data_IF_300170861688
#
_entry.id   IF_300170861688
#
_cell.length_a   1.000
_cell.length_b   1.000
_cell.length_c   1.000
_cell.angle_alpha   90.00
_cell.angle_beta   90.00
_cell.angle_gamma   90.00
#
_symmetry.space_group_name_H-M   'P 1'
#
loop_
_entity.id
_entity.type
_entity.pdbx_description
1 polymer ?
#
# COMPACT_ATOMS: atom_id res chain seq x y z
N UNK A 1 -23.74 18.46 -51.97
CA UNK A 1 -23.90 17.03 -53.62
C UNK A 1 -24.61 16.06 -53.17
N UNK A 2 -24.97 15.37 -52.39
CA UNK A 2 -26.15 14.02 -52.59
C UNK A 2 -24.65 12.37 -51.91
N UNK A 3 -25.13 12.04 -51.42
CA UNK A 3 -26.53 11.32 -50.84
C UNK A 3 -25.99 10.32 -49.27
N UNK A 4 -26.14 10.31 -48.22
CA UNK A 4 -27.86 9.30 -47.77
C UNK A 4 -27.79 8.18 -47.77
N UNK A 5 -27.92 6.93 -46.68
CA UNK A 5 -28.93 7.16 -46.19
C UNK A 5 -28.35 6.22 -44.79
N UNK A 6 -29.07 5.90 -43.09
CA UNK A 6 -30.20 5.78 -42.80
C UNK A 6 -30.24 4.48 -42.49
N UNK A 7 -30.54 4.27 -41.22
CA UNK A 7 -31.50 3.09 -40.13
C UNK A 7 -31.12 1.91 -40.57
N UNK A 8 -31.58 0.85 -38.89
CA UNK A 8 -31.93 1.21 -38.13
C UNK A 8 -31.86 -0.31 -37.30
N UNK A 9 -32.30 0.10 -35.95
CA UNK A 9 -33.00 -0.84 -34.89
C UNK A 9 -34.70 -1.07 -35.43
N UNK A 10 -34.93 -1.81 -34.35
CA UNK A 10 -35.77 -2.51 -33.25
C UNK A 10 -35.94 -4.67 -32.77
N UNK A 11 -36.32 -4.42 -31.61
CA UNK A 11 -37.01 -5.26 -30.88
C UNK A 11 -36.56 -6.74 -30.34
N UNK A 12 -36.63 -6.93 -29.31
CA UNK A 12 -37.32 -7.59 -28.10
C UNK A 12 -38.23 -8.42 -28.38
N UNK A 13 -38.82 -9.56 -27.08
CA UNK A 13 -39.38 -10.39 -26.65
C UNK A 13 -39.09 -11.95 -27.03
N UNK A 14 -38.75 -13.32 -26.47
CA UNK A 14 -40.14 -13.09 -25.81
C UNK A 14 -39.38 -14.78 -24.18
N UNK A 15 -39.92 -14.16 -23.14
CA UNK A 15 -40.06 -15.45 -21.74
C UNK A 15 -40.83 -16.45 -22.48
N UNK A 16 -40.70 -17.53 -22.37
CA UNK A 16 -41.41 -18.99 -21.87
C UNK A 16 -40.89 -19.23 -20.72
N UNK A 17 -42.36 -19.69 -19.85
CA UNK A 17 -42.16 -20.05 -18.35
C UNK A 17 -43.29 -21.15 -18.94
N UNK A 18 -42.61 -22.90 -18.73
CA UNK A 18 -44.18 -23.57 -18.57
C UNK A 18 -43.66 -24.54 -17.14
N UNK A 19 -44.37 -24.87 -16.79
CA UNK A 19 -44.84 -25.66 -15.70
C UNK A 19 -45.21 -27.12 -15.98
N UNK A 20 -44.84 -28.07 -15.19
CA UNK A 20 -45.42 -29.72 -15.13
C UNK A 20 -45.08 -29.64 -13.80
N UNK A 21 -46.31 -29.66 -13.15
CA UNK A 21 -46.88 -30.73 -11.47
C UNK A 21 -47.32 -32.04 -12.20
N UNK A 22 -46.97 -33.15 -11.56
CA UNK A 22 -48.13 -33.87 -10.76
C UNK A 22 -47.49 -35.08 -9.86
N UNK A 23 -48.75 -34.66 -9.42
CA UNK A 23 -48.75 -35.61 -7.97
C UNK A 23 -49.49 -37.02 -8.63
N UNK A 24 -50.25 -38.24 -6.65
CA UNK A 24 -49.46 -39.20 -6.81
C UNK A 24 -50.80 -40.23 -7.07
N UNK A 25 -49.99 -41.78 -7.32
CA UNK A 25 -50.58 -42.56 -7.00
C UNK A 25 -50.36 -43.15 -5.80
N UNK A 26 -51.31 -43.31 -5.05
CA UNK A 26 -51.51 -44.42 -3.90
C UNK A 26 -52.02 -45.87 -4.43
N UNK A 27 -51.09 -46.41 -3.67
CA UNK A 27 -51.49 -48.16 -3.33
C UNK A 27 -51.13 -48.55 -2.09
N UNK A 28 -51.56 -49.54 -1.54
CA UNK A 28 -51.85 -49.52 -0.30
C UNK A 28 -50.60 -51.09 -0.15
N UNK A 29 -49.91 -51.34 1.41
CA UNK A 29 -49.30 -52.50 1.79
C UNK A 29 -49.77 -53.94 1.47
N UNK A 30 -49.68 -55.02 1.96
CA UNK A 30 -49.62 -55.75 3.40
C UNK A 30 -48.56 -55.94 3.67
N UNK A 31 -48.69 -56.44 4.77
CA UNK A 31 -46.90 -56.45 6.05
C UNK A 31 -46.33 -57.14 6.38
N UNK A 32 -45.35 -57.76 6.55
CA UNK A 32 -44.43 -58.81 7.35
C UNK A 32 -43.19 -58.21 7.86
N UNK A 33 -43.29 -58.70 9.17
CA UNK A 33 -42.33 -57.96 10.13
C UNK A 33 -40.74 -58.83 9.80
N UNK A 34 -39.51 -57.98 10.15
CA UNK A 34 -38.52 -58.38 10.65
C UNK A 34 -37.88 -57.50 11.38
N UNK A 35 -37.26 -57.83 12.68
CA UNK A 35 -35.74 -57.82 12.99
C UNK A 35 -35.12 -56.38 12.55
N UNK A 36 -34.79 -55.70 14.03
CA UNK A 36 -33.64 -54.81 14.33
C UNK A 36 -32.56 -54.32 13.33
N UNK A 37 -32.90 -53.11 12.73
CA UNK A 37 -31.05 -52.50 12.86
C UNK A 37 -31.21 -50.82 13.26
N UNK A 38 -31.08 -50.85 14.76
CA UNK A 38 -30.82 -48.93 14.85
C UNK A 38 -29.90 -48.47 13.79
N UNK A 39 -30.13 -47.44 12.62
CA UNK A 39 -29.35 -46.96 12.04
C UNK A 39 -28.37 -46.10 12.98
N UNK A 40 -27.22 -46.24 12.59
CA UNK A 40 -26.41 -45.03 13.60
C UNK A 40 -26.61 -43.51 13.02
N UNK A 41 -26.91 -42.81 14.35
CA UNK A 41 -27.26 -41.54 14.29
C UNK A 41 -26.04 -40.82 13.24
N UNK A 42 -26.62 -40.16 12.25
CA UNK A 42 -25.20 -39.66 11.26
C UNK A 42 -25.10 -38.36 12.38
N UNK A 43 -24.09 -38.34 12.89
CA UNK A 43 -23.03 -37.45 13.38
C UNK A 43 -23.21 -36.42 12.67
N UNK A 44 -23.59 -34.92 13.15
CA UNK A 44 -23.84 -33.89 12.27
C UNK A 44 -21.99 -33.88 12.38
N UNK A 45 -21.54 -33.33 10.82
CA UNK A 45 -20.51 -33.20 10.16
C UNK A 45 -19.87 -32.01 11.07
N UNK A 46 -19.34 -32.02 11.90
CA UNK A 46 -18.56 -30.83 13.09
C UNK A 46 -17.82 -30.02 11.48
N UNK A 47 -18.42 -28.89 11.34
CA UNK A 47 -18.16 -27.95 10.40
C UNK A 47 -16.57 -27.55 11.36
N UNK A 48 -15.49 -27.44 10.69
CA UNK A 48 -14.20 -27.15 11.24
C UNK A 48 -14.42 -26.13 11.43
N UNK A 49 -14.55 -25.93 13.08
CA UNK A 49 -14.13 -24.54 13.95
C UNK A 49 -12.78 -24.31 13.31
N UNK A 50 -12.94 -22.62 12.96
CA UNK A 50 -11.94 -22.22 12.62
C UNK A 50 -11.30 -21.27 13.81
N UNK A 51 -10.33 -21.38 14.39
CA UNK A 51 -9.73 -21.01 15.18
C UNK A 51 -10.15 -19.42 15.68
N UNK A 52 -10.23 -19.35 17.23
CA UNK A 52 -10.98 -17.78 17.31
C UNK A 52 -10.45 -17.30 18.45
N UNK A 53 -9.96 -15.64 17.92
CA UNK A 53 -9.40 -15.22 19.58
C UNK A 53 -11.11 -14.18 19.65
N UNK A 54 -10.32 -14.29 21.12
CA UNK A 54 -11.33 -13.44 22.23
C UNK A 54 -11.14 -12.48 22.57
N UNK A 55 -11.59 -11.01 22.56
CA UNK A 55 -11.45 -10.09 23.21
C UNK A 55 -11.79 -10.12 24.92
N UNK A 56 -10.07 -9.20 25.71
CA UNK A 56 -10.45 -9.42 26.88
C UNK A 56 -11.80 -8.42 26.93
N UNK A 57 -12.80 -8.58 28.07
CA UNK A 57 -13.70 -8.42 28.78
C UNK A 57 -13.28 -6.56 28.95
N UNK A 58 -12.51 -6.16 29.54
CA UNK A 58 -11.84 -4.68 29.90
C UNK A 58 -11.01 -4.21 28.50
N UNK A 59 -11.08 -4.62 27.66
CA UNK A 59 -9.92 -4.17 26.61
C UNK A 59 -11.15 -3.12 25.47
N UNK A 60 -10.36 -1.55 25.61
CA UNK A 60 -11.06 -0.98 24.99
C UNK A 60 -10.86 -1.05 23.18
N UNK A 61 -10.62 -1.70 22.93
CA UNK A 61 -10.05 -2.05 21.52
C UNK A 61 -10.96 -1.36 20.17
N UNK A 62 -10.11 -0.73 19.71
CA UNK A 62 -10.65 -0.24 18.64
C UNK A 62 -11.11 -0.57 17.29
N UNK A 63 -10.83 -2.41 17.24
CA UNK A 63 -11.40 -3.18 16.62
C UNK A 63 -13.01 -2.68 16.61
N UNK A 64 -13.65 -2.44 17.78
CA UNK A 64 -15.29 -2.65 17.82
C UNK A 64 -15.18 -1.32 17.12
N UNK A 65 -14.77 -0.26 17.19
CA UNK A 65 -15.11 1.09 16.47
C UNK A 65 -14.64 0.78 15.14
N UNK A 66 -14.72 -0.04 14.55
CA UNK A 66 -14.37 -0.77 12.67
C UNK A 66 -12.65 -0.63 12.81
N UNK A 67 -11.66 -0.21 13.57
CA UNK A 67 -10.24 -0.90 12.95
C UNK A 67 -9.64 -1.78 13.07
N UNK A 68 -8.92 -2.27 11.52
CA UNK A 68 -8.74 -3.56 11.22
C UNK A 68 -7.66 -4.19 12.16
N UNK A 69 -7.20 -3.74 12.67
CA UNK A 69 -6.44 -4.35 14.07
C UNK A 69 -6.90 -4.69 15.28
N UNK A 70 -6.01 -5.54 15.78
CA UNK A 70 -6.28 -6.27 17.37
C UNK A 70 -5.30 -6.24 17.99
N UNK A 71 -4.46 -5.64 18.82
CA UNK A 71 -3.17 -6.06 19.75
C UNK A 71 -3.09 -7.06 20.62
N UNK A 72 -2.12 -7.80 20.91
CA UNK A 72 -1.38 -8.49 21.82
C UNK A 72 -2.12 -8.27 23.31
N UNK A 73 -2.30 -7.54 23.70
CA UNK A 73 -2.31 -6.97 25.13
C UNK A 73 -4.36 -7.20 25.34
N UNK A 74 -5.29 -7.15 24.13
CA UNK A 74 -6.55 -6.91 24.42
C UNK A 74 -7.08 -8.28 24.02
N UNK A 75 -6.35 -9.52 23.83
CA UNK A 75 -7.05 -10.03 23.77
C UNK A 75 -6.65 -11.63 24.81
N UNK A 76 -7.75 -12.15 25.37
CA UNK A 76 -7.78 -13.09 26.74
C UNK A 76 -6.77 -14.26 26.54
N UNK A 77 -6.37 -14.73 25.63
CA UNK A 77 -5.21 -15.66 25.40
C UNK A 77 -4.65 -15.57 23.81
N UNK A 78 -3.30 -15.78 23.43
CA UNK A 78 -2.83 -16.15 22.37
C UNK A 78 -3.11 -17.65 21.62
N UNK A 79 -3.54 -17.33 20.58
CA UNK A 79 -3.66 -18.99 19.82
C UNK A 79 -2.16 -19.61 19.57
N UNK A 80 -1.99 -20.72 19.85
CA UNK A 80 -0.49 -21.55 19.14
C UNK A 80 0.14 -21.16 17.89
N UNK A 81 1.46 -21.30 18.04
CA UNK A 81 2.28 -20.36 16.92
C UNK A 81 1.72 -21.47 15.73
N UNK A 82 1.57 -22.35 15.65
CA UNK A 82 0.90 -22.97 14.27
C UNK A 82 -0.03 -22.51 13.67
N UNK A 83 -0.71 -21.64 14.15
CA UNK A 83 -1.90 -20.73 13.22
C UNK A 83 -0.94 -19.60 12.81
N UNK A 84 0.25 -19.05 13.02
CA UNK A 84 0.83 -18.04 12.22
C UNK A 84 0.99 -18.21 10.86
N UNK A 85 0.09 -17.10 10.35
CA UNK A 85 -0.09 -16.79 8.68
C UNK A 85 -1.34 -17.58 8.47
N UNK A 86 -1.76 -18.20 9.55
CA UNK A 86 -3.66 -18.62 9.01
C UNK A 86 -4.55 -17.66 9.65
N UNK A 87 -5.69 -17.84 8.65
CA UNK A 87 -7.25 -17.18 8.92
C UNK A 87 -7.81 -17.59 10.34
N UNK A 88 -7.97 -16.36 10.77
CA UNK A 88 -8.79 -16.69 12.45
C UNK A 88 -9.74 -15.57 12.50
N UNK A 89 -10.66 -16.42 13.21
CA UNK A 89 -11.78 -15.65 13.62
C UNK A 89 -11.62 -14.89 14.83
N UNK A 90 -11.90 -13.23 15.28
CA UNK A 90 -12.22 -12.48 15.95
C UNK A 90 -13.35 -12.61 16.88
N UNK A 91 -13.29 -12.41 18.23
CA UNK A 91 -14.84 -12.35 18.39
C UNK A 91 -14.84 -11.17 19.56
N UNK A 92 -15.91 -11.10 19.82
CA UNK A 92 -15.97 -10.04 21.00
C UNK A 92 -16.13 -10.56 22.65
N UNK A 93 -16.05 -9.66 23.56
CA UNK A 93 -16.64 -10.02 24.73
C UNK A 93 -17.49 -10.90 25.25
N UNK A 94 -18.49 -11.26 24.40
CA UNK A 94 -20.14 -11.67 24.33
C UNK A 94 -19.52 -12.91 23.47
N UNK A 95 -18.89 -13.25 23.23
CA UNK A 95 -18.74 -13.72 21.86
C UNK A 95 -19.42 -13.92 20.26
N UNK A 96 -19.04 -12.54 19.95
CA UNK A 96 -20.26 -11.96 18.95
C UNK A 96 -19.12 -12.05 17.55
N UNK A 97 -18.93 -12.65 16.56
CA UNK A 97 -17.58 -11.87 15.67
C UNK A 97 -17.64 -10.97 15.24
N UNK A 98 -16.76 -10.64 14.58
CA UNK A 98 -16.01 -9.61 14.54
C UNK A 98 -15.17 -9.21 13.12
N UNK A 99 -15.15 -11.11 12.77
CA UNK A 99 -14.90 -11.01 11.32
C UNK A 99 -13.85 -12.19 11.58
N UNK A 100 -13.13 -12.06 10.67
CA UNK A 100 -11.81 -12.55 10.02
C UNK A 100 -10.65 -12.10 9.46
N UNK A 101 -9.73 -12.71 9.88
CA UNK A 101 -8.21 -11.57 10.00
C UNK A 101 -7.25 -12.93 10.05
N UNK A 102 -5.98 -12.32 9.75
CA UNK A 102 -4.76 -12.87 9.66
C UNK A 102 -4.06 -12.88 10.87
N UNK A 103 -3.63 -13.77 11.73
CA UNK A 103 -2.50 -14.36 12.70
C UNK A 103 -1.20 -14.18 12.92
N UNK A 104 -1.07 -13.43 13.56
CA UNK A 104 0.55 -13.84 13.93
C UNK A 104 0.50 -13.64 15.44
N UNK A 105 1.50 -14.57 16.17
CA UNK A 105 1.68 -15.16 17.76
C UNK A 105 2.88 -13.84 17.86
N UNK A 106 3.69 -13.47 17.11
CA UNK A 106 5.48 -12.66 17.16
C UNK A 106 4.72 -11.43 17.11
N UNK A 107 3.90 -10.85 16.40
CA UNK A 107 3.62 -9.57 16.18
C UNK A 107 3.12 -9.03 16.98
N UNK A 108 2.86 -7.31 17.32
CA UNK A 108 2.42 -6.48 18.35
C UNK A 108 0.82 -6.49 18.04
N UNK A 109 0.63 -6.22 16.55
CA UNK A 109 -0.51 -6.52 15.80
C UNK A 109 -0.93 -8.23 15.66
N UNK A 110 -1.18 -8.36 16.46
CA UNK A 110 -1.59 -9.87 16.89
C UNK A 110 -2.68 -10.70 15.40
N UNK A 111 -3.71 -9.53 14.88
CA UNK A 111 -4.59 -9.99 14.29
C UNK A 111 -5.19 -8.34 13.62
N UNK A 112 -5.01 -9.06 12.26
CA UNK A 112 -5.43 -7.89 10.74
C UNK A 112 -6.66 -8.72 10.18
N UNK A 113 -7.84 -7.84 10.43
CA UNK A 113 -8.69 -8.08 9.79
C UNK A 113 -8.78 -7.98 8.41
N UNK A 114 -9.25 -9.24 7.17
CA UNK A 114 -9.54 -9.51 6.26
C UNK A 114 -10.78 -8.74 5.62
N UNK A 115 -11.49 -9.49 6.48
CA UNK A 115 -12.81 -9.09 6.14
C UNK A 115 -14.09 -9.78 7.83
N UNK A 116 -15.24 -8.38 7.40
CA UNK A 116 -16.39 -8.77 8.30
C UNK A 116 -17.11 -10.08 8.69
N UNK A 117 -16.99 -10.43 7.77
CA UNK A 117 -17.64 -12.05 7.36
C UNK A 117 -16.74 -12.92 7.39
N UNK A 118 -17.04 -14.51 7.61
CA UNK A 118 -15.68 -15.33 7.32
C UNK A 118 -15.69 -15.70 5.93
N UNK A 119 -14.18 -15.40 5.34
CA UNK A 119 -13.85 -15.47 4.23
C UNK A 119 -12.25 -16.60 4.93
N UNK A 120 -11.94 -17.30 3.52
CA UNK A 120 -10.91 -18.07 3.24
C UNK A 120 -9.98 -17.02 2.35
N UNK A 121 -8.50 -17.27 3.05
CA UNK A 121 -7.29 -16.18 1.68
C UNK A 121 -6.71 -17.36 1.49
N UNK A 122 -7.29 -17.44 0.08
CA UNK A 122 -6.92 -18.42 -1.34
C UNK A 122 -6.53 -17.53 -2.81
N UNK A 123 -6.87 -18.02 -2.92
CA UNK A 123 -5.90 -17.05 -4.77
C UNK A 123 -7.51 -16.49 -5.10
N UNK A 124 -8.35 -17.00 -4.98
CA UNK A 124 -9.79 -16.32 -5.81
C UNK A 124 -10.02 -14.88 -4.72
N UNK A 125 -10.46 -15.13 -3.25
CA UNK A 125 -9.65 -14.22 -2.38
C UNK A 125 -8.46 -12.57 -2.85
N UNK A 126 -7.38 -13.21 -3.20
CA UNK A 126 -6.46 -12.49 -3.62
C UNK A 126 -6.57 -11.79 -4.55
N UNK A 127 -7.23 -12.84 -5.53
CA UNK A 127 -7.71 -12.19 -7.23
C UNK A 127 -8.82 -10.85 -6.99
N UNK A 128 -10.00 -11.58 -5.90
CA UNK A 128 -10.60 -10.45 -5.73
C UNK A 128 -10.53 -8.69 -5.10
N UNK A 129 -9.28 -9.06 -4.23
CA UNK A 129 -8.84 -7.85 -3.63
C UNK A 129 -8.11 -7.06 -4.43
N UNK A 130 -6.50 -7.51 -5.35
CA UNK A 130 -6.65 -6.99 -6.09
C UNK A 130 -7.33 -6.15 -7.32
N UNK A 131 -8.23 -7.38 -7.39
CA UNK A 131 -9.33 -6.79 -8.76
C UNK A 131 -9.83 -5.08 -8.31
N UNK A 132 -10.36 -5.36 -6.87
CA UNK A 132 -11.04 -4.04 -6.17
C UNK A 132 -9.59 -2.89 -6.13
N UNK A 133 -8.47 -3.17 -5.33
CA UNK A 133 -7.35 -2.48 -5.85
C UNK A 133 -6.89 -1.94 -6.79
N UNK A 134 -7.18 -2.57 -8.38
CA UNK A 134 -7.20 -1.64 -9.21
C UNK A 134 -8.41 -1.16 -9.64
N UNK A 135 -9.22 -1.44 -9.43
CA UNK A 135 -10.53 -0.75 -9.73
C UNK A 135 -10.15 1.10 -9.18
N UNK A 136 -10.08 0.54 -7.84
CA UNK A 136 -9.55 2.53 -7.12
C UNK A 136 -8.76 3.02 -7.74
N UNK A 137 -8.16 2.52 -8.26
CA UNK A 137 -6.86 3.02 -9.57
C UNK A 137 -7.22 3.32 -10.95
N UNK A 138 -8.13 3.18 -11.15
CA UNK A 138 -8.80 3.41 -13.09
C UNK A 138 -8.95 4.39 -13.25
N UNK A 139 -8.36 5.20 -14.81
CA UNK A 139 -7.55 4.41 -15.63
C UNK A 139 -6.13 4.39 -14.29
N UNK A 140 -5.64 2.90 -14.63
CA UNK A 140 -4.38 2.72 -14.50
C UNK A 140 -3.28 3.06 -14.79
N UNK A 141 -2.90 3.86 -13.88
CA UNK A 141 -1.72 4.79 -13.97
C UNK A 141 -0.07 3.94 -14.86
N UNK A 142 0.79 4.46 -15.11
CA UNK A 142 1.90 3.75 -15.88
C UNK A 142 2.94 3.92 -14.35
N UNK A 143 2.83 4.83 -13.80
CA UNK A 143 3.53 4.51 -12.75
C UNK A 143 2.72 5.36 -11.08
N UNK A 144 2.43 4.34 -9.96
CA UNK A 144 1.38 4.54 -9.01
C UNK A 144 1.47 3.33 -8.17
N UNK A 145 0.99 3.89 -6.75
CA UNK A 145 1.09 2.52 -6.38
C UNK A 145 -0.57 2.18 -5.86
N UNK A 146 -0.44 0.44 -6.78
CA UNK A 146 -1.41 -0.26 -7.19
C UNK A 146 -2.15 -0.69 -5.74
N UNK A 147 -1.59 -0.87 -4.53
CA UNK A 147 -1.94 -1.56 -3.57
C UNK A 147 -1.30 -0.68 -2.53
N UNK A 148 -2.08 -0.34 -1.18
CA UNK A 148 -1.81 -0.01 0.06
C UNK A 148 -2.43 -0.62 1.14
N UNK A 149 -1.68 -1.91 1.18
CA UNK A 149 -1.86 -2.92 2.63
C UNK A 149 -3.55 -2.75 2.90
N UNK A 150 -3.59 -2.82 4.55
CA UNK A 150 -5.07 -2.82 5.17
C UNK A 150 -6.20 -1.89 4.23
N UNK A 151 -5.77 -0.74 3.67
CA UNK A 151 -6.51 0.05 3.46
C UNK A 151 -6.95 -0.46 1.46
N UNK A 152 -6.47 -1.82 1.40
CA UNK A 152 -7.07 -2.25 0.23
C UNK A 152 -7.00 -3.62 0.29
N UNK A 153 -7.42 -3.87 1.51
CA UNK A 153 -8.19 -5.70 1.90
C UNK A 153 -6.97 -6.63 1.72
N UNK A 154 -5.68 -5.82 1.95
CA UNK A 154 -4.33 -7.10 1.45
C UNK A 154 -3.24 -6.43 2.62
N UNK A 155 -3.63 -6.67 4.44
CA UNK A 155 -2.58 -6.82 4.77
C UNK A 155 -1.59 -6.86 4.77
N UNK A 156 -0.62 -5.94 4.89
CA UNK A 156 1.03 -5.77 4.59
C UNK A 156 1.32 -5.87 3.50
N UNK A 157 0.36 -6.00 1.93
CA UNK A 157 0.94 -6.01 0.93
C UNK A 157 0.89 -4.36 0.05
N UNK A 158 2.42 -4.21 -0.28
CA UNK A 158 2.40 -3.06 -1.07
C UNK A 158 2.83 -3.37 -2.49
N UNK A 159 2.12 -2.61 -3.40
CA UNK A 159 2.30 -3.02 -4.43
C UNK A 159 2.67 -1.77 -5.28
N UNK A 160 3.93 -1.35 -5.80
CA UNK A 160 4.06 0.22 -6.61
C UNK A 160 4.32 -0.32 -8.21
N UNK A 161 3.88 0.63 -9.34
CA UNK A 161 4.18 0.29 -10.15
C UNK A 161 5.33 1.56 -11.01
N UNK A 162 6.37 1.05 -11.74
CA UNK A 162 7.05 1.34 -12.55
C UNK A 162 6.73 1.42 -13.63
N UNK A 163 6.54 1.53 -14.87
CA UNK A 163 5.66 1.36 -16.18
C UNK A 163 5.67 -0.19 -16.42
N UNK A 164 6.10 -1.24 -16.82
CA UNK A 164 6.38 -2.45 -17.46
C UNK A 164 6.70 -2.98 -15.94
N UNK A 165 7.29 -2.81 -14.82
CA UNK A 165 8.00 -3.42 -13.60
C UNK A 165 7.14 -3.37 -12.57
N UNK A 166 6.67 -4.02 -11.77
CA UNK A 166 6.05 -3.98 -10.28
C UNK A 166 7.03 -4.42 -9.40
N UNK A 167 7.38 -3.57 -8.15
CA UNK A 167 7.88 -3.82 -7.15
C UNK A 167 6.83 -4.35 -6.00
N UNK A 168 7.11 -5.38 -5.57
CA UNK A 168 5.92 -6.14 -4.28
C UNK A 168 6.80 -5.73 -3.24
N UNK A 169 5.87 -5.67 -2.08
CA UNK A 169 6.36 -5.46 -0.71
C UNK A 169 5.26 -6.22 0.22
N UNK A 170 6.37 -7.32 0.78
CA UNK A 170 5.60 -8.31 1.54
C UNK A 170 5.80 -8.25 2.86
N UNK A 171 5.03 -8.08 4.46
CA UNK A 171 5.54 -7.49 5.40
C UNK A 171 4.29 -8.60 6.37
N UNK A 172 3.64 -9.43 6.56
CA UNK A 172 3.03 -10.04 6.94
C UNK A 172 3.44 -11.49 6.62
N UNK A 173 3.28 -12.08 8.00
CA UNK A 173 3.56 -13.58 7.57
C UNK A 173 2.30 -14.91 6.91
N UNK A 174 1.35 -14.54 6.92
CA UNK A 174 -0.14 -14.73 6.07
C UNK A 174 0.43 -14.29 4.74
N UNK A 175 0.59 -13.24 4.22
CA UNK A 175 1.37 -13.18 3.20
C UNK A 175 2.38 -13.26 2.19
N UNK A 176 3.26 -13.84 3.02
CA UNK A 176 4.15 -14.28 3.15
C UNK A 176 4.53 -16.10 2.23
N UNK A 177 3.11 -16.64 3.27
CA UNK A 177 3.26 -17.84 2.95
C UNK A 177 2.34 -18.10 1.62
N UNK A 178 1.66 -16.75 1.60
CA UNK A 178 0.61 -16.90 0.04
C UNK A 178 1.92 -15.97 -1.01
N UNK A 179 2.82 -16.10 -0.95
CA UNK A 179 3.67 -15.09 -2.20
C UNK A 179 3.75 -15.25 -3.49
N UNK A 180 3.87 -16.70 -3.69
CA UNK A 180 4.04 -17.41 -5.13
C UNK A 180 2.37 -16.96 -5.66
N UNK A 181 1.48 -17.31 -4.98
CA UNK A 181 0.20 -17.11 -5.07
C UNK A 181 -0.53 -15.48 -5.84
N UNK A 182 0.27 -14.60 -4.89
CA UNK A 182 -0.01 -13.79 -5.06
C UNK A 182 1.09 -12.84 -6.15
N UNK A 183 2.41 -13.34 -6.55
CA UNK A 183 3.01 -13.04 -7.85
C UNK A 183 2.21 -13.51 -8.77
N UNK A 184 1.40 -14.82 -9.30
CA UNK A 184 1.07 -15.49 -10.08
C UNK A 184 -0.52 -14.46 -10.22
N UNK A 185 -1.36 -14.29 -9.55
CA UNK A 185 -2.29 -13.31 -9.94
C UNK A 185 -1.55 -11.85 -10.07
N UNK A 186 -1.05 -11.15 -9.83
CA UNK A 186 -0.20 -9.64 -10.40
C UNK A 186 -0.16 -10.20 -11.96
N UNK A 187 0.60 -11.60 -12.18
CA UNK A 187 1.09 -11.54 -13.08
C UNK A 187 -0.42 -12.03 -14.57
N UNK A 188 -1.25 -12.16 -14.19
CA UNK A 188 -2.44 -12.49 -14.76
C UNK A 188 -3.45 -10.69 -15.13
N UNK A 189 -3.09 -10.34 -14.22
CA UNK A 189 -4.13 -8.86 -13.99
C UNK A 189 -3.52 -7.91 -14.60
N UNK A 190 -2.10 -7.75 -14.78
CA UNK A 190 -0.75 -6.88 -15.02
C UNK A 190 0.03 -7.50 -16.16
N UNK A 191 0.27 -8.21 -16.82
CA UNK A 191 0.65 -8.48 -17.58
C UNK A 191 2.32 -7.90 -17.33
N UNK A 192 3.07 -7.68 -16.20
CA UNK A 192 4.08 -6.82 -16.13
C UNK A 192 4.98 -7.38 -16.99
N UNK A 193 6.59 -7.02 -17.38
CA UNK A 193 7.94 -7.44 -17.90
C UNK A 193 8.65 -8.27 -16.92
N UNK A 194 8.62 -7.10 -15.71
CA UNK A 194 9.09 -8.05 -14.13
C UNK A 194 8.26 -7.56 -13.37
N UNK A 195 8.50 -8.42 -11.85
CA UNK A 195 8.36 -8.13 -10.30
C UNK A 195 9.42 -8.41 -9.80
N UNK A 196 9.55 -7.57 -8.95
CA UNK A 196 10.94 -7.42 -8.19
C UNK A 196 10.02 -7.42 -6.51
N UNK A 197 10.43 -8.45 -5.65
CA UNK A 197 9.65 -8.33 -4.62
C UNK A 197 10.73 -8.28 -3.46
N UNK A 198 10.43 -7.16 -2.74
CA UNK A 198 11.17 -6.07 -2.23
C UNK A 198 11.03 -6.40 -0.99
N UNK A 199 11.55 -7.52 -0.13
CA UNK A 199 11.32 -7.94 1.46
C UNK A 199 12.29 -7.63 2.50
N UNK A 200 13.11 -5.87 1.84
CA UNK A 200 14.31 -5.42 2.81
C UNK A 200 13.86 -4.95 4.30
N UNK A 201 12.78 -4.67 4.24
CA UNK A 201 11.63 -3.54 5.42
C UNK A 201 12.48 -3.92 6.82
N UNK A 202 13.01 -3.30 7.25
CA UNK A 202 13.17 -4.02 8.70
C UNK A 202 11.72 -4.02 9.60
N UNK A 203 10.91 -3.86 9.57
CA UNK A 203 9.61 -4.27 9.62
C UNK A 203 9.44 -5.83 9.66
N UNK A 204 9.64 -6.51 8.94
CA UNK A 204 9.82 -7.96 8.65
C UNK A 204 10.29 -8.50 9.82
N UNK A 205 11.17 -8.29 10.55
CA UNK A 205 11.58 -9.05 11.85
C UNK A 205 10.71 -8.98 12.69
N UNK A 206 9.88 -7.76 12.89
CA UNK A 206 9.12 -7.79 13.57
C UNK A 206 7.64 -8.90 13.74
N UNK A 207 7.79 -9.39 12.23
CA UNK A 207 6.76 -10.31 11.80
C UNK A 207 7.49 -11.72 12.22
N UNK A 208 8.83 -12.11 12.47
CA UNK A 208 10.01 -13.35 12.63
C UNK A 208 10.17 -13.17 10.83
N UNK A 209 9.86 -12.43 10.06
CA UNK A 209 10.26 -13.25 8.32
C UNK A 209 11.81 -12.52 8.48
N UNK A 210 12.09 -13.40 7.66
CA UNK A 210 13.78 -12.86 6.94
C UNK A 210 13.43 -11.84 5.99
N UNK A 211 14.50 -10.81 5.64
CA UNK A 211 14.89 -10.07 4.91
C UNK A 211 15.75 -10.53 3.55
N UNK A 212 14.95 -10.48 2.06
CA UNK A 212 14.93 -10.67 0.94
C UNK A 212 15.01 -9.91 -0.12
N UNK A 213 15.51 -9.77 -1.33
CA UNK A 213 15.35 -9.53 -2.36
C UNK A 213 15.42 -10.18 -3.39
N UNK A 214 14.13 -10.75 -4.50
CA UNK A 214 13.94 -11.33 -5.34
C UNK A 214 13.53 -10.92 -6.41
N UNK A 215 13.73 -11.41 -7.56
CA UNK A 215 12.77 -11.25 -9.07
C UNK A 215 12.46 -12.53 -9.71
N UNK A 216 11.01 -12.09 -10.27
CA UNK A 216 10.03 -13.38 -10.95
C UNK A 216 11.17 -14.23 -11.42
N UNK A 217 12.13 -13.46 -12.79
CA UNK A 217 13.07 -14.26 -13.71
C UNK A 217 13.80 -14.79 -13.21
N UNK A 218 14.20 -14.15 -11.66
CA UNK A 218 15.30 -14.46 -10.81
C UNK A 218 17.02 -14.29 -11.52
N UNK A 219 16.61 -12.94 -12.26
CA UNK A 219 17.73 -12.55 -13.05
C UNK A 219 18.14 -10.70 -12.57
N UNK A 220 19.06 -10.25 -12.20
CA UNK A 220 19.12 -8.38 -11.58
C UNK A 220 18.42 -7.89 -12.84
N UNK A 221 17.64 -6.94 -11.72
CA UNK A 221 17.18 -5.91 -12.90
C UNK A 221 17.94 -5.06 -12.86
N UNK A 222 18.34 -4.46 -14.12
CA UNK A 222 18.91 -3.07 -14.76
C UNK A 222 18.72 -1.92 -14.50
N UNK A 223 19.20 -0.96 -14.23
CA UNK A 223 18.71 0.45 -13.35
C UNK A 223 18.42 0.95 -14.73
N UNK A 224 17.73 1.97 -15.21
CA UNK A 224 17.01 2.78 -16.14
C UNK A 224 16.46 3.53 -15.86
N UNK A 225 16.56 4.82 -17.28
CA UNK A 225 15.81 5.84 -17.10
C UNK A 225 14.16 5.67 -17.36
N UNK A 226 13.60 5.93 -16.40
CA UNK A 226 11.67 5.83 -16.37
C UNK A 226 11.54 7.42 -16.56
N UNK A 227 10.42 7.99 -17.60
CA UNK A 227 9.77 9.31 -17.33
C UNK A 227 8.30 8.80 -16.69
N UNK A 228 8.92 9.80 -15.33
CA UNK A 228 7.56 10.38 -14.78
C UNK A 228 6.85 11.77 -14.59
N UNK A 229 5.97 11.67 -14.92
CA UNK A 229 5.45 12.81 -15.22
C UNK A 229 6.07 14.26 -16.17
N UNK A 230 6.39 13.50 -16.67
CA UNK A 230 7.63 14.13 -17.76
C UNK A 230 8.91 14.79 -17.77
N UNK A 231 9.43 14.08 -16.45
CA UNK A 231 10.72 14.30 -16.09
C UNK A 231 11.33 12.66 -16.17
N UNK A 232 13.09 12.90 -16.99
CA UNK A 232 12.99 11.47 -16.23
C UNK A 232 14.27 11.30 -15.34
N UNK A 233 14.11 10.31 -14.83
CA UNK A 233 14.62 10.02 -13.44
C UNK A 233 15.65 8.39 -14.14
N UNK A 234 16.75 8.75 -13.03
CA UNK A 234 17.61 7.20 -13.17
C UNK A 234 17.48 6.29 -11.99
N UNK A 235 16.32 5.23 -12.26
CA UNK A 235 15.96 4.17 -10.64
C UNK A 235 16.30 2.80 -10.83
N UNK A 236 16.99 3.05 -9.78
CA UNK A 236 17.70 1.40 -9.29
C UNK A 236 16.50 1.24 -8.39
N UNK A 237 15.20 0.22 -8.88
CA UNK A 237 14.42 -0.97 -8.30
C UNK A 237 14.87 -1.43 -7.28
N UNK A 238 15.64 -2.67 -7.40
CA UNK A 238 16.33 -3.61 -6.94
C UNK A 238 17.07 -3.32 -5.93
N UNK A 239 18.50 -2.62 -5.95
CA UNK A 239 19.07 -2.17 -5.21
C UNK A 239 19.28 -0.55 -4.43
N UNK A 240 18.64 0.24 -4.96
CA UNK A 240 18.30 1.77 -4.72
C UNK A 240 17.57 1.73 -3.32
N UNK A 241 18.00 3.28 -2.76
CA UNK A 241 17.30 3.49 -1.35
C UNK A 241 15.92 3.59 -1.11
N UNK A 242 14.70 2.39 -0.48
CA UNK A 242 13.90 2.04 -0.61
C UNK A 242 13.03 2.25 -2.63
N UNK A 243 12.42 2.22 -2.44
CA UNK A 243 11.86 1.73 -4.09
C UNK A 243 12.47 2.42 -5.76
N UNK A 244 12.98 2.67 -5.08
CA UNK A 244 13.73 3.84 -5.89
C UNK A 244 13.44 5.35 -5.95
N UNK A 245 11.70 5.76 -6.13
CA UNK A 245 11.42 6.41 -6.12
C UNK A 245 9.83 6.67 -5.19
N UNK A 246 9.68 7.97 -4.97
CA UNK A 246 8.60 8.12 -3.54
C UNK A 246 7.20 8.67 -4.20
N UNK A 247 6.58 7.41 -4.89
CA UNK A 247 5.19 8.00 -5.70
C UNK A 247 3.78 8.20 -4.87
N UNK A 248 4.00 8.39 -3.23
CA UNK A 248 3.43 9.00 -2.34
C UNK A 248 3.52 11.04 -2.83
N UNK A 249 4.73 10.93 -3.14
CA UNK A 249 4.85 12.36 -3.07
C UNK A 249 4.73 12.80 -5.01
N UNK A 250 4.91 12.03 -5.68
CA UNK A 250 4.44 12.51 -6.76
C UNK A 250 3.26 13.89 -7.05
N UNK A 251 2.11 13.65 -6.91
CA UNK A 251 1.16 14.59 -6.66
C UNK A 251 1.43 15.78 -6.49
N UNK A 252 2.54 15.77 -5.29
CA UNK A 252 2.86 16.78 -4.63
C UNK A 252 4.32 17.65 -5.23
N UNK A 253 4.54 17.21 -6.26
CA UNK A 253 6.05 17.63 -6.82
C UNK A 253 5.05 18.78 -7.78
N UNK A 254 3.82 18.10 -8.43
CA UNK A 254 3.55 18.97 -9.37
C UNK A 254 2.61 20.13 -8.84
N UNK A 255 1.95 19.84 -7.74
CA UNK A 255 1.06 20.75 -6.80
C UNK A 255 1.98 22.17 -6.16
N UNK A 256 3.45 21.79 -5.64
CA UNK A 256 4.59 22.77 -5.20
C UNK A 256 4.89 23.62 -6.69
N UNK A 257 5.32 22.36 -7.80
CA UNK A 257 5.51 23.31 -9.09
C UNK A 257 4.69 24.83 -9.24
N UNK A 258 3.62 24.39 -9.29
CA UNK A 258 2.50 26.13 -9.42
C UNK A 258 2.81 27.11 -8.97
N UNK A 259 4.03 27.13 -8.13
CA UNK A 259 3.88 28.29 -6.79
C UNK A 259 5.44 28.77 -7.08
N UNK A 260 6.50 27.95 -7.89
CA UNK A 260 7.70 27.71 -7.97
C UNK A 260 8.37 29.47 -9.29
N UNK A 261 7.30 29.49 -10.45
CA UNK A 261 7.51 30.65 -11.23
C UNK A 261 8.20 31.75 -11.01
N UNK A 262 9.30 32.02 -11.15
CA UNK A 262 9.94 33.07 -11.00
C UNK A 262 10.63 33.40 -9.53
N UNK A 263 10.61 32.20 -8.75
CA UNK A 263 11.28 32.22 -7.43
C UNK A 263 12.52 31.57 -7.38
N UNK A 264 13.03 32.05 -6.12
CA UNK A 264 14.41 30.88 -5.73
C UNK A 264 13.44 29.78 -4.71
N UNK A 265 14.04 28.82 -4.80
CA UNK A 265 13.54 27.35 -4.48
C UNK A 265 15.17 26.76 -3.82
N UNK A 266 14.21 26.59 -2.12
CA UNK A 266 15.02 25.48 -1.48
C UNK A 266 14.65 24.26 -1.71
N UNK A 267 14.90 23.11 -1.86
CA UNK A 267 14.46 21.79 -1.75
C UNK A 267 15.61 20.78 -0.55
N UNK A 268 14.92 21.30 0.52
CA UNK A 268 15.53 20.78 1.56
C UNK A 268 15.39 19.23 1.77
N UNK A 269 15.91 18.25 2.37
CA UNK A 269 15.91 16.76 1.86
C UNK A 269 15.71 16.39 0.65
N UNK A 270 16.12 16.51 -0.33
CA UNK A 270 15.78 16.85 -1.57
C UNK A 270 15.56 14.98 -2.55
N UNK A 271 16.54 14.16 -1.59
CA UNK A 271 16.88 12.93 -1.97
C UNK A 271 17.24 13.11 -3.48
N UNK A 272 17.06 12.40 -4.34
CA UNK A 272 16.94 12.22 -6.31
C UNK A 272 17.02 13.40 -6.93
N UNK A 273 16.62 14.61 -6.25
CA UNK A 273 15.75 15.93 -6.50
C UNK A 273 14.27 16.13 -7.46
N UNK A 274 13.23 15.43 -7.06
CA UNK A 274 12.08 15.56 -7.94
C UNK A 274 11.31 16.99 -7.54
N UNK A 275 11.35 17.26 -6.50
CA UNK A 275 10.93 18.50 -6.02
C UNK A 275 11.78 19.99 -6.53
N UNK A 276 13.24 19.57 -6.44
CA UNK A 276 13.96 20.63 -7.28
C UNK A 276 13.71 20.56 -8.92
N UNK A 277 13.48 19.35 -9.80
CA UNK A 277 13.09 19.28 -10.88
C UNK A 277 12.09 19.67 -11.52
N UNK A 278 11.17 19.58 -10.86
CA UNK A 278 9.67 20.36 -11.28
C UNK A 278 9.62 21.75 -10.70
N UNK A 279 10.37 22.32 -9.47
CA UNK A 279 10.69 23.84 -9.43
C UNK A 279 11.22 24.32 -10.59
N UNK A 280 12.27 23.77 -10.91
CA UNK A 280 13.07 24.67 -12.01
C UNK A 280 12.08 24.23 -13.73
N UNK A 281 11.62 23.14 -13.93
CA UNK A 281 10.75 23.16 -14.88
C UNK A 281 9.46 24.02 -14.87
N UNK A 282 8.97 24.25 -13.74
CA UNK A 282 8.15 25.18 -13.76
C UNK A 282 8.31 26.53 -14.00
N UNK A 283 9.35 26.66 -14.07
CA UNK A 283 10.28 28.62 -14.31
C UNK A 283 10.80 28.98 -13.33
N UNK A 284 11.02 28.35 -11.73
CA UNK A 284 12.36 28.93 -10.42
C UNK A 284 13.69 29.38 -11.56
N UNK A 285 13.63 30.68 -10.52
CA UNK A 285 15.03 31.30 -11.40
C UNK A 285 16.27 30.95 -10.47
N UNK A 286 15.90 30.48 -9.36
CA UNK A 286 17.11 29.56 -8.89
C UNK A 286 16.79 28.33 -7.87
N UNK A 287 17.32 27.26 -7.78
CA UNK A 287 17.03 26.07 -7.39
C UNK A 287 18.09 25.46 -6.59
N UNK A 288 17.95 25.24 -5.39
CA UNK A 288 18.94 24.51 -4.10
C UNK A 288 18.69 23.34 -3.97
N UNK A 289 19.28 22.22 -4.16
CA UNK A 289 18.69 21.10 -3.70
C UNK A 289 19.48 20.24 -2.56
N UNK A 290 19.04 20.06 -1.43
CA UNK A 290 20.08 19.72 -0.12
C UNK A 290 19.53 18.37 0.84
N UNK A 291 20.77 17.32 0.40
CA UNK A 291 20.34 15.90 1.05
C UNK A 291 21.70 15.76 1.67
N UNK A 292 22.10 14.79 2.72
CA UNK A 292 22.84 14.33 3.60
C UNK A 292 23.58 12.93 2.59
N UNK A 293 22.86 12.34 1.77
CA UNK A 293 23.35 11.16 1.04
C UNK A 293 24.29 11.36 -0.57
N UNK A 294 24.90 11.01 -0.29
CA UNK A 294 25.73 11.71 -1.58
C UNK A 294 25.41 10.75 -2.88
N UNK A 295 24.98 9.41 -2.19
CA UNK A 295 24.41 8.31 -3.96
C UNK A 295 23.07 9.30 -4.05
N UNK A 296 22.13 9.93 -3.36
CA UNK A 296 20.90 10.74 -3.62
C UNK A 296 21.72 11.69 -4.24
N UNK A 297 22.43 12.54 -3.79
CA UNK A 297 22.80 13.94 -4.81
C UNK A 297 23.52 13.75 -5.95
N UNK A 298 24.48 12.41 -5.97
CA UNK A 298 24.95 12.23 -7.26
C UNK A 298 23.66 12.00 -7.97
N UNK A 299 22.64 11.00 -8.25
CA UNK A 299 21.78 10.97 -8.97
C UNK A 299 20.94 12.08 -9.52
N UNK A 300 20.77 12.98 -8.20
CA UNK A 300 19.97 13.97 -8.59
C UNK A 300 20.97 15.28 -9.33
N UNK A 301 22.00 15.30 -9.46
CA UNK A 301 22.68 15.50 -10.61
C UNK A 301 22.79 15.07 -11.99
N UNK A 302 23.04 13.67 -11.95
CA UNK A 302 22.63 12.78 -13.08
C UNK A 302 21.08 13.64 -13.55
N UNK A 303 20.21 13.03 -13.05
CA UNK A 303 18.65 13.79 -13.54
C UNK A 303 18.23 15.24 -13.92
N UNK A 304 19.08 16.17 -13.25
CA UNK A 304 18.97 17.58 -13.89
C UNK A 304 19.56 18.00 -15.26
N UNK A 305 20.87 17.14 -15.09
CA UNK A 305 21.55 16.81 -16.46
C UNK A 305 20.66 16.60 -17.75
N UNK A 306 20.29 15.14 -17.97
CA UNK A 306 19.30 14.50 -18.66
C UNK A 306 18.18 15.30 -18.63
N UNK A 307 17.75 15.95 -17.89
CA UNK A 307 16.51 16.62 -18.58
C UNK A 307 16.78 18.41 -18.64
N UNK A 308 18.02 18.95 -19.13
CA UNK A 308 18.51 19.90 -19.61
C UNK A 308 17.88 20.55 -18.71
N UNK A 309 17.91 20.70 -17.44
CA UNK A 309 17.66 22.04 -16.43
C UNK A 309 18.88 22.29 -15.58
N UNK A 310 20.32 21.59 -16.20
CA UNK A 310 21.73 22.20 -16.02
C UNK A 310 21.93 23.28 -16.16
N UNK A 311 21.97 23.86 -17.58
CA UNK A 311 22.33 24.43 -18.71
C UNK A 311 22.78 25.88 -18.21
N UNK A 312 22.04 26.57 -17.03
CA UNK A 312 22.32 28.00 -16.76
C UNK A 312 23.16 28.08 -15.39
N UNK A 313 22.91 27.17 -15.01
CA UNK A 313 23.80 26.59 -13.62
C UNK A 313 22.38 27.44 -12.21
N UNK A 314 21.35 27.40 -12.76
CA UNK A 314 20.01 27.72 -11.82
C UNK A 314 19.82 26.53 -10.95
N UNK A 315 20.63 25.59 -11.00
CA UNK A 315 20.00 24.65 -10.31
C UNK A 315 20.96 23.92 -9.47
N UNK A 316 21.46 23.86 -8.54
CA UNK A 316 22.63 23.49 -7.62
C UNK A 316 21.92 22.22 -6.84
N UNK A 317 22.84 21.30 -6.52
CA UNK A 317 22.74 20.35 -5.41
C UNK A 317 24.34 20.45 -4.87
N UNK A 318 23.84 19.96 -2.93
CA UNK A 318 24.83 19.71 -2.51
C UNK A 318 24.84 19.07 -1.24
N UNK A 319 25.74 18.20 -0.78
CA UNK A 319 25.38 16.95 0.17
C UNK A 319 25.72 18.03 1.64
N UNK A 320 24.83 18.10 2.11
CA UNK A 320 25.07 18.86 3.23
C UNK A 320 23.95 18.14 4.45
N UNK A 321 24.00 18.36 6.02
CA UNK A 321 22.98 18.25 6.77
C UNK A 321 22.21 19.64 6.61
N UNK A 322 20.96 19.33 6.59
CA UNK A 322 20.10 20.12 6.45
C UNK A 322 20.53 20.93 7.29
N UNK A 323 20.46 20.78 9.18
CA UNK A 323 20.37 21.23 9.80
C UNK A 323 21.27 22.30 10.14
N UNK A 324 22.57 21.70 9.65
CA UNK A 324 23.60 22.95 10.05
C UNK A 324 23.57 23.74 8.94
N UNK A 325 23.24 23.18 7.65
CA UNK A 325 23.07 24.52 6.38
C UNK A 325 22.45 25.69 6.59
N UNK A 326 21.03 25.27 7.77
CA UNK A 326 20.27 26.01 8.02
C UNK A 326 20.92 26.88 9.49
N UNK A 327 21.58 26.23 10.33
CA UNK A 327 22.41 27.02 11.28
C UNK A 327 23.49 28.49 10.61
N UNK A 328 24.22 27.30 10.10
CA UNK A 328 25.15 28.71 9.47
C UNK A 328 24.50 29.78 8.27
N UNK A 329 23.55 29.72 7.71
CA UNK A 329 22.97 30.50 7.10
C UNK A 329 21.63 31.52 7.60
N UNK A 330 21.50 31.40 8.91
CA UNK A 330 20.34 32.06 9.69
C UNK A 330 21.45 33.17 10.22
N UNK A 331 22.19 33.32 10.04
CA UNK A 331 23.27 34.63 10.65
C UNK A 331 23.82 35.39 9.82
N UNK A 332 23.55 35.11 8.17
CA UNK A 332 23.39 35.88 7.01
C UNK A 332 21.99 36.35 6.33
N UNK A 333 21.87 37.84 6.65
CA UNK A 333 20.06 38.15 6.71
C UNK A 333 19.11 38.37 5.10
N UNK A 334 18.95 36.85 5.09
CA UNK A 334 18.23 36.48 3.95
C UNK A 334 17.06 35.72 4.94
N UNK A 335 16.28 36.98 5.14
CA UNK A 335 14.61 36.49 5.10
C UNK A 335 14.25 35.65 4.29
N UNK A 336 13.96 34.53 4.82
CA UNK A 336 13.12 33.71 3.48
C UNK A 336 11.94 34.39 3.36
N UNK A 337 11.51 35.24 2.63
CA UNK A 337 10.10 35.00 2.22
C UNK A 337 10.04 34.04 2.19
N UNK A 338 8.36 33.94 3.11
CA UNK A 338 7.92 32.29 3.38
C UNK A 338 7.32 31.48 2.50
N UNK A 339 8.17 30.21 1.62
CA UNK A 339 6.91 29.62 1.20
C UNK A 339 6.34 28.43 1.90
N UNK A 340 5.74 27.97 1.98
CA UNK A 340 5.29 27.32 2.54
C UNK A 340 6.22 26.00 2.84
N UNK A 341 6.55 25.71 4.28
CA UNK A 341 7.33 24.41 4.66
C UNK A 341 7.12 23.24 4.30
N UNK A 342 7.16 22.77 3.09
CA UNK A 342 7.06 21.85 2.17
C UNK A 342 7.08 20.61 3.06
N UNK A 343 5.97 19.63 2.88
CA UNK A 343 5.84 18.24 3.58
C UNK A 343 7.04 17.37 3.63
N UNK A 344 7.70 17.37 4.94
CA UNK A 344 8.98 17.02 5.16
C UNK A 344 8.27 15.20 5.25
N UNK A 345 9.36 14.22 4.58
CA UNK A 345 8.85 12.90 4.91
C UNK A 345 9.91 12.03 6.24
N UNK A 346 9.71 12.85 7.00
CA UNK A 346 10.36 12.23 8.68
C UNK A 346 9.06 11.37 9.32
N UNK A 347 9.93 10.06 9.37
CA UNK A 347 8.82 9.41 10.68
C UNK A 347 8.29 10.06 11.78
N UNK A 348 7.44 9.44 12.45
CA UNK A 348 6.63 10.55 13.53
C UNK A 348 7.64 11.29 14.88
N UNK A 349 8.32 10.31 15.23
CA UNK A 349 9.30 11.18 15.93
C UNK A 349 10.10 12.14 15.37
N UNK A 350 10.38 12.43 14.32
CA UNK A 350 10.87 13.89 13.74
C UNK A 350 9.65 14.98 13.28
N UNK A 351 8.42 14.50 13.45
CA UNK A 351 7.41 15.36 13.22
C UNK A 351 7.00 16.15 14.59
N UNK A 352 7.57 15.39 15.63
CA UNK A 352 7.16 15.98 17.18
C UNK A 352 8.60 16.67 17.68
N UNK A 353 9.76 16.49 17.23
CA UNK A 353 10.51 17.82 17.35
C UNK A 353 10.89 18.73 16.56
N UNK A 354 9.96 18.65 15.42
CA UNK A 354 9.59 19.94 14.70
C UNK A 354 8.83 20.32 15.27
N UNK A 355 7.50 20.00 15.48
CA UNK A 355 6.58 21.16 16.34
C UNK A 355 7.01 21.21 17.54
N UNK A 356 7.65 20.93 18.56
CA UNK A 356 8.48 21.35 19.69
C UNK A 356 8.87 22.36 19.38
N UNK A 357 10.51 22.60 18.56
CA UNK A 357 10.93 23.98 17.94
C UNK A 357 10.21 24.93 17.39
N UNK A 358 9.05 24.71 16.72
CA UNK A 358 8.76 25.66 16.38
C UNK A 358 7.65 26.52 17.42
N UNK A 359 7.24 25.19 18.14
CA UNK A 359 6.46 26.65 19.53
C UNK A 359 7.29 27.26 20.67
N UNK A 360 8.65 26.82 20.56
CA UNK A 360 9.21 27.86 21.67
C UNK A 360 9.82 29.22 20.70
N UNK A 361 10.03 29.13 19.31
CA UNK A 361 10.38 30.11 18.59
C UNK A 361 8.78 31.56 18.72
N UNK A 362 7.73 31.22 19.03
CA UNK A 362 6.77 31.54 19.12
C UNK A 362 6.54 32.51 20.76
N UNK A 363 7.16 31.47 21.53
CA UNK A 363 7.00 32.04 22.98
C UNK A 363 8.05 33.17 22.98
N UNK A 364 9.38 33.48 22.79
CA UNK A 364 10.77 33.89 22.82
C UNK A 364 10.19 35.15 21.75
N UNK A 365 9.57 35.89 21.47
CA UNK A 365 8.72 36.83 20.36
C UNK A 365 7.91 38.14 21.32
N UNK A 366 7.63 38.05 22.42
CA UNK A 366 6.94 38.68 23.09
C UNK A 366 7.13 39.61 24.74
N UNK A 367 8.80 39.31 25.38
CA UNK A 367 9.34 40.40 26.02
C UNK A 367 10.14 40.85 25.11
N UNK A 368 10.39 42.32 24.91
CA UNK A 368 11.17 42.98 25.09
C UNK A 368 10.37 44.39 24.44
N UNK A 369 9.84 45.23 25.35
CA UNK A 369 9.77 46.89 25.35
C UNK A 369 11.23 47.36 25.02
#
# INVERSE_FOLDING_TARGET
MNSEQSNGLPARYEMGDDRAMSKPHTSALPGGGATTASTPATTPAMHPVTPALKLKANAKARVLAGHPWVFANEVEALLPAELDGEVVECRDRAGRTLGTGIYNSRSQIIWRRLSRRRVTLDRDWLRGALQRALVRRQPLPEHARLVWSESDELPGVVVDRFGATLVVQVQTVAMEKRLDTLLSVLDELLAPEEIIVRNDAPIRRLEGLPLHVTTRSGRPWTPRWERIDGLDYWLDLQAGQKTGFYLDQREQHAAVAKYCEGKRVLDAFCNQGPFALHAARAGATEVLGLDSAEDAIAQARRNVERNHLAADGRVRFEVANVFDWFNANSASSMRPSSPPPLPCPLHHRARQRCHRRHRNRRTLGRDRA
#
